data_IF_471666423497
#
_entry.id   IF_471666423497
#
_cell.length_a   1.000
_cell.length_b   1.000
_cell.length_c   1.000
_cell.angle_alpha   90.00
_cell.angle_beta   90.00
_cell.angle_gamma   90.00
#
_symmetry.space_group_name_H-M   'P 1'
#
loop_
_entity.id
_entity.type
_entity.pdbx_description
1 polymer ?
#
# COMPACT_ATOMS: atom_id res chain seq x y z
N UNK A 1 8.70 1.48 7.99
CA UNK A 1 9.51 0.57 6.90
C UNK A 1 9.21 1.01 5.85
N UNK A 2 10.21 1.11 5.17
CA UNK A 2 10.41 1.99 3.87
C UNK A 2 10.03 -0.06 2.78
N UNK A 3 9.05 0.37 2.02
CA UNK A 3 8.37 -1.07 1.55
C UNK A 3 9.66 -1.17 0.30
N UNK A 4 10.15 -0.16 -0.17
CA UNK A 4 11.50 -0.41 -1.72
C UNK A 4 12.59 0.00 -1.08
N UNK A 5 12.94 -0.47 0.19
CA UNK A 5 13.90 -0.58 0.14
C UNK A 5 15.51 -1.42 -0.23
N UNK A 6 14.73 -2.55 -0.74
CA UNK A 6 15.14 -3.61 -1.55
C UNK A 6 14.48 -4.47 -1.70
N UNK A 7 14.69 -5.60 -2.87
CA UNK A 7 14.17 -6.76 -3.15
C UNK A 7 13.26 -7.79 -1.84
N UNK A 8 14.37 -8.19 -1.23
CA UNK A 8 14.26 -8.97 -0.12
C UNK A 8 13.26 -8.50 0.68
N UNK A 9 13.59 -7.21 1.12
CA UNK A 9 12.39 -6.23 1.73
C UNK A 9 11.29 -6.36 1.13
N UNK A 10 11.09 -6.16 0.27
CA UNK A 10 9.63 -6.32 -0.85
C UNK A 10 9.36 -7.52 -0.58
N UNK A 11 10.11 -8.75 -0.47
CA UNK A 11 9.22 -9.88 -0.64
C UNK A 11 8.93 -10.37 0.82
N UNK A 12 9.65 -9.47 1.89
CA UNK A 12 9.49 -9.91 3.07
C UNK A 12 8.11 -8.97 3.62
N UNK A 13 7.75 -7.79 2.67
CA UNK A 13 6.12 -7.38 2.94
C UNK A 13 5.54 -8.26 2.72
N UNK A 14 5.20 -8.91 1.26
CA UNK A 14 4.83 -9.42 0.46
C UNK A 14 4.25 -10.56 1.23
N UNK A 15 5.07 -11.58 1.52
CA UNK A 15 4.54 -12.39 2.96
C UNK A 15 4.31 -11.58 4.28
N UNK A 16 4.19 -10.85 4.54
CA UNK A 16 4.05 -10.51 6.10
C UNK A 16 2.44 -9.78 6.07
N UNK A 17 1.96 -9.13 4.09
CA UNK A 17 0.59 -8.98 4.11
C UNK A 17 -0.30 -9.91 3.07
N UNK A 18 0.13 -11.38 3.56
CA UNK A 18 -0.42 -12.81 2.85
C UNK A 18 -0.98 -12.11 1.56
N UNK A 19 -0.15 -11.65 0.83
CA UNK A 19 -0.32 -11.55 -0.59
C UNK A 19 0.68 -12.61 -1.47
N UNK A 20 1.75 -13.32 -0.99
CA UNK A 20 2.58 -14.76 -1.52
C UNK A 20 2.24 -15.41 -0.63
N UNK A 21 2.69 -17.26 -1.09
CA UNK A 21 2.78 -17.70 -0.50
C UNK A 21 4.19 -18.31 -0.27
N UNK A 22 4.73 -18.41 0.76
CA UNK A 22 6.19 -19.01 1.28
C UNK A 22 6.65 -19.54 0.20
N UNK A 23 6.58 -20.84 -0.63
CA UNK A 23 7.15 -21.48 -1.47
C UNK A 23 7.12 -20.39 -2.78
N UNK A 24 6.20 -19.62 -3.02
CA UNK A 24 6.24 -18.68 -4.06
C UNK A 24 7.24 -17.88 -4.15
N UNK A 25 8.05 -17.21 -2.92
CA UNK A 25 8.64 -16.19 -2.66
C UNK A 25 9.97 -17.09 -2.57
N UNK A 26 9.85 -18.17 -2.14
CA UNK A 26 11.14 -18.55 -2.59
C UNK A 26 11.86 -19.47 -3.74
N UNK A 27 10.74 -19.71 -4.55
CA UNK A 27 10.98 -20.09 -5.78
C UNK A 27 11.61 -18.56 -6.66
N UNK A 28 11.13 -17.09 -6.27
CA UNK A 28 11.16 -15.94 -7.29
C UNK A 28 12.69 -15.26 -5.88
N UNK A 29 12.95 -15.67 -4.88
CA UNK A 29 14.41 -15.75 -4.68
C UNK A 29 15.27 -16.64 -5.13
N UNK A 30 14.95 -17.70 -5.11
CA UNK A 30 15.94 -18.64 -5.94
C UNK A 30 16.54 -18.15 -7.55
N UNK A 31 14.84 -17.89 -8.10
CA UNK A 31 14.88 -16.92 -9.42
C UNK A 31 16.21 -16.06 -9.46
N UNK A 32 15.99 -14.97 -8.41
CA UNK A 32 16.79 -13.75 -8.58
C UNK A 32 18.20 -13.62 -8.11
N UNK A 33 18.91 -14.88 -7.11
CA UNK A 33 20.07 -15.60 -7.07
C UNK A 33 20.67 -15.43 -8.91
N UNK A 34 20.07 -16.11 -9.53
CA UNK A 34 20.54 -16.44 -10.70
C UNK A 34 20.42 -15.45 -12.01
N UNK A 35 19.64 -14.35 -11.58
CA UNK A 35 19.32 -13.42 -12.43
C UNK A 35 18.80 -11.73 -11.56
N UNK A 36 19.78 -11.07 -10.72
CA UNK A 36 19.21 -9.87 -9.79
C UNK A 36 19.03 -8.69 -11.08
N UNK A 37 19.31 -8.84 -12.17
CA UNK A 37 18.00 -7.70 -12.39
C UNK A 37 17.10 -7.64 -12.69
N UNK A 38 16.42 -8.89 -12.76
CA UNK A 38 15.04 -8.91 -12.68
C UNK A 38 14.17 -8.75 -11.08
N UNK A 39 14.97 -9.18 -10.22
CA UNK A 39 14.89 -8.16 -8.92
C UNK A 39 14.72 -6.73 -8.66
N UNK A 40 15.92 -6.66 -9.41
CA UNK A 40 15.90 -5.00 -9.21
C UNK A 40 14.68 -4.07 -10.87
N UNK A 41 14.40 -4.86 -11.41
CA UNK A 41 13.23 -4.17 -12.31
C UNK A 41 11.90 -4.44 -11.55
N UNK A 42 11.90 -5.16 -10.80
CA UNK A 42 9.96 -5.91 -10.33
C UNK A 42 10.28 -4.21 -9.29
N UNK A 43 11.26 -4.00 -8.60
CA UNK A 43 11.14 -3.20 -7.45
C UNK A 43 11.07 -2.02 -8.07
N UNK A 44 11.82 -1.69 -9.06
CA UNK A 44 11.20 0.02 -10.08
C UNK A 44 9.94 -0.68 -10.23
N UNK A 45 9.16 -1.71 -10.81
CA UNK A 45 7.81 -1.65 -11.45
C UNK A 45 7.06 -1.32 -9.94
N UNK A 46 7.17 -2.10 -8.46
CA UNK A 46 6.60 -1.67 -7.87
C UNK A 46 6.54 -0.28 -7.06
N UNK A 47 7.40 0.48 -7.37
CA UNK A 47 7.72 1.77 -6.65
C UNK A 47 6.98 2.63 -7.71
N UNK A 48 6.79 2.54 -9.19
CA UNK A 48 6.37 2.92 -9.53
C UNK A 48 4.76 2.81 -9.43
N UNK A 49 4.38 1.82 -9.25
CA UNK A 49 2.79 0.90 -8.90
C UNK A 49 2.95 2.01 -8.03
N UNK A 50 3.51 1.84 -6.71
CA UNK A 50 3.41 2.98 -5.55
C UNK A 50 3.13 4.13 -5.52
N UNK A 51 3.84 5.13 -6.13
CA UNK A 51 3.73 6.32 -6.66
C UNK A 51 2.13 6.39 -7.53
N UNK A 52 2.04 5.85 -8.71
CA UNK A 52 0.95 5.90 -9.13
C UNK A 52 -0.55 5.41 -8.35
N UNK A 53 -0.38 4.87 -7.54
CA UNK A 53 -1.50 4.78 -6.45
C UNK A 53 -1.44 5.42 -5.43
N UNK A 54 -0.51 6.28 -4.46
CA UNK A 54 -0.48 7.25 -3.67
C UNK A 54 -0.96 8.71 -4.86
N UNK A 55 -0.57 9.06 -5.70
CA UNK A 55 -1.21 10.00 -6.66
C UNK A 55 -2.87 9.67 -6.86
N UNK A 56 -3.34 8.79 -6.62
CA UNK A 56 -4.88 8.39 -6.83
C UNK A 56 -5.71 8.29 -5.99
N UNK A 57 -5.06 8.41 -4.52
CA UNK A 57 -5.61 8.17 -3.38
C UNK A 57 -5.52 9.20 -2.89
N UNK A 58 -4.26 10.46 -3.29
CA UNK A 58 -4.39 11.68 -2.98
C UNK A 58 -5.04 12.41 -3.25
N UNK A 59 -5.28 12.42 -4.88
CA UNK A 59 -6.55 12.98 -5.56
C UNK A 59 -7.87 12.91 -5.32
N UNK A 60 -8.18 11.41 -4.51
CA UNK A 60 -9.64 10.73 -4.37
C UNK A 60 -9.74 11.85 -3.17
N UNK A 61 -8.58 12.23 -1.67
CA UNK A 61 -8.86 12.74 -0.61
C UNK A 61 -9.35 14.68 -0.51
N UNK A 62 -8.28 15.04 -1.72
CA UNK A 62 -8.28 16.21 -2.14
C UNK A 62 -9.88 16.58 -2.90
N UNK A 63 -10.32 15.72 -3.42
CA UNK A 63 -11.23 16.03 -4.48
C UNK A 63 -11.22 16.54 -5.56
N UNK A 64 -9.71 16.27 -6.29
CA UNK A 64 -9.22 17.12 -7.33
C UNK A 64 -9.20 15.45 -8.35
N UNK A 65 -8.83 16.11 -10.03
CA UNK A 65 -8.81 15.75 -11.07
C UNK A 65 -7.34 14.45 -10.67
N UNK A 66 -7.03 12.84 -10.78
CA UNK A 66 -6.27 12.77 -10.46
C UNK A 66 -5.21 12.75 -11.97
N UNK A 67 -3.96 12.78 -12.21
CA UNK A 67 -3.19 12.57 -13.06
C UNK A 67 -3.08 11.18 -14.02
N UNK A 68 -3.87 11.13 -15.33
CA UNK A 68 -4.04 9.93 -16.33
C UNK A 68 -2.74 9.56 -16.36
N UNK A 69 -1.93 9.66 -16.45
CA UNK A 69 -0.66 8.41 -16.46
C UNK A 69 -0.75 7.65 -15.21
N UNK A 70 -0.76 8.10 -13.72
CA UNK A 70 -1.42 7.47 -12.86
C UNK A 70 -2.02 6.05 -12.85
N UNK A 71 -3.55 6.30 -13.60
CA UNK A 71 -4.54 5.43 -13.67
C UNK A 71 -4.09 4.71 -15.15
N UNK A 72 -3.19 4.65 -15.72
CA UNK A 72 -2.90 4.33 -17.31
C UNK A 72 -1.72 3.20 -16.20
N UNK A 73 -0.81 3.43 -15.35
CA UNK A 73 0.40 3.11 -14.60
C UNK A 73 -0.99 1.38 -14.13
N UNK A 74 -1.68 2.09 -12.91
CA UNK A 74 -2.31 1.23 -12.41
C UNK A 74 -2.82 0.36 -13.68
N UNK A 75 -3.81 0.35 -14.26
CA UNK A 75 -4.40 -0.13 -14.76
C UNK A 75 -3.68 -1.46 -15.90
N UNK A 76 -2.34 -1.30 -16.41
CA UNK A 76 -1.15 -1.94 -16.96
C UNK A 76 -1.90 -2.94 -15.78
N UNK A 77 -1.72 -3.32 -14.52
CA UNK A 77 -1.50 -4.42 -13.50
C UNK A 77 -2.78 -4.69 -13.15
N UNK A 78 -3.76 -4.18 -13.55
CA UNK A 78 -5.23 -4.71 -13.86
C UNK A 78 -5.85 -5.15 -14.67
N UNK A 79 -5.00 -5.21 -16.38
CA UNK A 79 -5.56 -5.75 -17.18
C UNK A 79 -4.55 -7.24 -17.52
N UNK A 80 -3.63 -7.59 -16.90
CA UNK A 80 -3.04 -9.27 -16.62
C UNK A 80 -3.82 -9.88 -16.10
N UNK A 81 -4.13 -10.88 -17.28
CA UNK A 81 -5.04 -12.33 -17.11
C UNK A 81 -5.01 -12.60 -15.44
N UNK A 82 -5.95 -12.75 -15.06
CA UNK A 82 -6.15 -13.70 -14.11
C UNK A 82 -6.51 -15.13 -14.52
N UNK A 83 -6.49 -15.31 -15.97
CA UNK A 83 -6.43 -17.00 -16.15
C UNK A 83 -5.66 -17.82 -15.53
N UNK A 84 -6.52 -18.93 -14.83
CA UNK A 84 -6.20 -19.70 -13.69
C UNK A 84 -5.97 -19.53 -12.46
N UNK A 85 -6.38 -18.11 -12.11
CA UNK A 85 -6.86 -17.94 -11.05
C UNK A 85 -8.43 -18.44 -10.27
N UNK A 86 -8.29 -18.83 -9.44
CA UNK A 86 -9.92 -19.24 -8.73
C UNK A 86 -10.12 -19.08 -7.06
N UNK A 87 -11.31 -19.48 -6.91
CA UNK A 87 -11.11 -19.29 -5.12
C UNK A 87 -10.74 -21.12 -4.77
N UNK A 88 -10.10 -21.48 -3.89
CA UNK A 88 -9.91 -22.32 -3.19
C UNK A 88 -10.71 -22.52 -1.73
N UNK A 89 -11.66 -23.42 -1.44
CA UNK A 89 -12.13 -23.81 -0.38
C UNK A 89 -10.82 -24.48 0.70
N UNK A 90 -10.98 -24.01 1.46
CA UNK A 90 -9.91 -24.74 3.04
C UNK A 90 -11.05 -24.73 4.15
N UNK A 91 -11.50 -25.71 4.20
CA UNK A 91 -12.28 -25.78 5.53
C UNK A 91 -13.75 -25.16 5.36
N UNK A 92 -13.84 -23.65 5.64
CA UNK A 92 -14.86 -22.70 6.14
C UNK A 92 -14.30 -21.27 5.96
N UNK A 93 -13.16 -21.29 4.88
CA UNK A 93 -12.46 -20.18 4.43
C UNK A 93 -12.32 -19.99 3.39
N UNK A 94 -12.35 -19.34 2.24
CA UNK A 94 -11.76 -18.92 0.64
C UNK A 94 -10.52 -18.30 0.94
N UNK A 95 -9.62 -18.93 0.03
CA UNK A 95 -8.41 -18.77 -0.35
C UNK A 95 -8.49 -18.24 -1.81
N UNK A 96 -7.67 -17.23 -2.78
CA UNK A 96 -7.59 -17.06 -4.12
C UNK A 96 -6.45 -18.27 -4.47
N UNK A 97 -6.61 -19.03 -5.10
CA UNK A 97 -5.56 -20.18 -5.82
C UNK A 97 -5.19 -19.22 -6.56
N UNK A 98 -3.72 -19.03 -6.93
CA UNK A 98 -3.11 -19.28 -8.03
C UNK A 98 -2.95 -20.40 -9.05
N UNK A 99 -3.11 -20.11 -10.29
CA UNK A 99 -2.05 -21.15 -10.88
C UNK A 99 -0.89 -22.04 -10.62
N UNK A 100 -0.82 -23.03 -10.52
CA UNK A 100 0.55 -23.68 -10.26
C UNK A 100 1.22 -23.49 -11.95
N UNK A 101 1.97 -22.59 -11.80
CA UNK A 101 3.62 -22.44 -12.99
C UNK A 101 4.35 -21.38 -12.51
N UNK A 102 4.79 -21.07 -13.63
CA UNK A 102 6.07 -19.87 -13.54
C UNK A 102 5.34 -18.80 -13.82
N UNK A 103 5.58 -18.54 -12.13
CA UNK A 103 4.77 -16.53 -11.90
C UNK A 103 5.53 -15.89 -12.41
N UNK A 104 5.06 -15.43 -13.45
CA UNK A 104 5.97 -13.78 -13.71
C UNK A 104 5.96 -12.84 -12.12
N UNK A 105 7.22 -12.47 -11.99
CA UNK A 105 7.41 -11.68 -11.02
C UNK A 105 6.17 -10.04 -10.76
N UNK A 106 5.89 -9.76 -11.79
CA UNK A 106 4.95 -9.19 -12.18
C UNK A 106 3.67 -8.97 -11.54
N UNK A 107 3.13 -10.72 -11.61
CA UNK A 107 2.21 -11.11 -10.88
C UNK A 107 1.98 -11.09 -9.50
N UNK A 108 2.82 -10.84 -8.59
CA UNK A 108 2.73 -10.77 -6.98
C UNK A 108 2.06 -8.93 -7.00
N UNK A 109 2.30 -7.98 -8.18
CA UNK A 109 2.15 -6.90 -7.77
C UNK A 109 0.15 -6.83 -8.24
N UNK A 110 -0.03 -7.41 -8.97
CA UNK A 110 -1.81 -7.14 -9.16
C UNK A 110 -2.59 -7.93 -8.10
N UNK A 111 -2.69 -7.70 -7.12
CA UNK A 111 -3.52 -7.88 -5.47
C UNK A 111 -3.19 -6.64 -5.62
N UNK A 112 -1.87 -6.21 -5.39
CA UNK A 112 -2.31 -4.80 -4.66
C UNK A 112 -2.83 -3.84 -5.65
N UNK A 113 -2.60 -3.28 -7.03
CA UNK A 113 -3.52 -2.73 -7.65
C UNK A 113 -5.36 -3.09 -7.48
N UNK A 114 -5.46 -4.21 -7.94
CA UNK A 114 -6.95 -4.96 -7.17
C UNK A 114 -7.50 -4.31 -5.77
N UNK A 115 -6.60 -4.51 -4.94
CA UNK A 115 -7.53 -3.89 -3.78
C UNK A 115 -7.54 -2.30 -3.20
N UNK A 116 -6.44 -1.63 -4.42
CA UNK A 116 -6.32 -0.44 -4.02
C UNK A 116 -7.75 0.25 -5.35
N UNK A 117 -8.14 -0.59 -6.65
CA UNK A 117 -9.21 -0.13 -6.92
C UNK A 117 -10.51 -0.37 -6.65
N UNK A 118 -10.87 -1.41 -5.96
CA UNK A 118 -11.58 -2.47 -5.22
C UNK A 118 -11.82 -0.78 -3.74
N UNK A 119 -10.44 -0.19 -3.20
CA UNK A 119 -10.96 0.78 -2.56
C UNK A 119 -11.34 1.94 -2.74
N UNK A 120 -10.96 2.42 -4.10
CA UNK A 120 -10.88 3.47 -4.92
C UNK A 120 -12.43 3.41 -5.41
N UNK A 121 -13.21 2.83 -5.92
CA UNK A 121 -14.46 2.08 -6.19
C UNK A 121 -15.28 2.38 -5.40
N UNK A 122 -14.80 1.67 -4.37
CA UNK A 122 -15.85 1.43 -3.56
C UNK A 122 -16.13 2.57 -2.03
N UNK A 123 -17.21 1.68 -1.30
CA UNK A 123 -17.73 2.79 -0.39
C UNK A 123 -16.89 3.94 0.51
N UNK A 124 -15.55 2.89 0.75
CA UNK A 124 -14.44 2.95 1.75
C UNK A 124 -13.63 3.90 0.85
N UNK A 125 -13.73 4.71 -0.01
CA UNK A 125 -12.96 5.81 -0.60
C UNK A 125 -13.47 6.73 0.10
N UNK A 126 -14.56 7.05 0.38
CA UNK A 126 -14.64 8.57 1.08
C UNK A 126 -14.39 8.59 2.53
N UNK A 127 -13.54 7.40 3.16
CA UNK A 127 -13.10 7.47 4.89
C UNK A 127 -11.56 7.59 4.26
N UNK A 128 -10.95 7.67 3.16
CA UNK A 128 -9.74 8.26 3.11
C UNK A 128 -9.11 8.93 3.29
N UNK A 129 -8.00 8.94 4.24
CA UNK A 129 -7.42 10.38 4.52
C UNK A 129 -5.81 10.52 4.75
N UNK A 130 -5.63 11.51 4.36
CA UNK A 130 -3.84 11.48 4.94
C UNK A 130 -3.63 11.74 6.55
N UNK A 131 -2.45 11.47 7.14
CA UNK A 131 -2.03 11.93 8.06
C UNK A 131 -1.57 13.12 8.18
N UNK A 132 -1.76 14.04 9.03
CA UNK A 132 -2.12 15.56 8.93
C UNK A 132 -0.56 15.79 10.33
N UNK A 133 -0.12 15.42 10.16
CA UNK A 133 1.36 14.99 10.69
C UNK A 133 1.93 16.16 10.60
N UNK A 134 2.26 17.53 11.03
CA UNK A 134 3.63 18.39 10.34
C UNK A 134 4.82 18.38 9.97
N UNK A 135 5.31 17.20 10.50
CA UNK A 135 7.03 16.37 9.81
C UNK A 135 6.71 15.61 8.96
N UNK A 136 5.53 15.70 7.99
CA UNK A 136 5.58 15.06 6.56
C UNK A 136 5.21 13.48 6.64
N UNK A 137 4.61 12.78 7.60
CA UNK A 137 4.45 11.85 7.62
C UNK A 137 4.15 11.37 6.51
N UNK A 138 3.00 11.78 5.63
CA UNK A 138 2.07 11.38 4.47
C UNK A 138 1.24 10.33 4.49
N UNK A 139 1.35 9.51 5.70
CA UNK A 139 0.61 8.20 5.31
C UNK A 139 -0.94 8.41 5.00
N UNK A 140 -1.40 7.44 4.28
CA UNK A 140 -2.50 7.13 4.23
C UNK A 140 -3.32 6.41 4.78
N UNK A 141 -4.94 6.10 5.60
CA UNK A 141 -5.61 5.14 6.24
C UNK A 141 -6.81 5.31 6.03
N UNK A 142 -7.35 4.76 6.45
CA UNK A 142 -8.90 4.76 6.07
C UNK A 142 -9.46 5.04 7.73
N UNK A 143 -10.29 6.22 7.86
CA UNK A 143 -10.92 6.59 9.08
C UNK A 143 -11.99 5.25 9.21
N UNK A 144 -12.49 4.39 9.81
CA UNK A 144 -13.36 3.74 10.40
C UNK A 144 -13.80 4.42 11.37
N UNK A 145 -13.47 5.36 12.63
CA UNK A 145 -14.15 5.49 14.12
C UNK A 145 -15.69 6.34 13.31
N UNK A 146 -16.38 6.43 14.24
CA UNK A 146 -17.77 6.40 14.01
C UNK A 146 -17.50 8.03 14.07
N UNK A 147 -17.21 8.53 14.14
CA UNK A 147 -16.90 10.23 14.03
C UNK A 147 -16.35 10.61 13.11
N UNK A 148 -16.07 9.64 12.48
CA UNK A 148 -14.60 10.11 10.85
C UNK A 148 -14.16 11.19 11.23
N UNK A 149 -13.58 11.31 12.44
CA UNK A 149 -12.79 12.61 12.55
C UNK A 149 -11.27 12.84 12.67
N UNK A 150 -10.17 11.32 12.59
CA UNK A 150 -9.34 11.16 13.04
C UNK A 150 -8.59 12.01 12.04
N UNK A 151 -7.33 12.82 12.56
CA UNK A 151 -6.52 13.85 11.81
C UNK A 151 -5.14 12.53 11.64
N UNK A 152 -5.06 12.02 12.28
CA UNK A 152 -3.10 11.08 12.44
C UNK A 152 -3.68 9.70 11.96
N UNK A 153 -2.91 9.12 11.64
CA UNK A 153 -2.61 7.63 11.01
C UNK A 153 -2.90 6.95 12.51
N UNK A 154 -2.42 6.90 13.14
CA UNK A 154 -1.84 6.68 14.47
C UNK A 154 -2.09 7.47 15.41
N UNK A 155 -2.98 7.05 16.83
CA UNK A 155 -2.65 8.31 17.99
C UNK A 155 -1.61 7.82 18.75
N UNK A 156 -0.64 6.67 18.76
CA UNK A 156 0.53 6.26 19.84
C UNK A 156 1.76 7.23 19.31
N UNK A 157 1.77 7.58 17.86
CA UNK A 157 2.94 7.98 17.26
C UNK A 157 2.38 9.69 16.78
N UNK A 158 1.78 9.71 16.05
CA UNK A 158 1.23 11.06 15.15
C UNK A 158 0.61 11.97 16.19
N UNK A 159 -0.46 11.40 16.79
CA UNK A 159 -1.36 11.57 17.77
C UNK A 159 -0.62 12.59 18.76
N UNK A 160 0.12 11.53 19.54
CA UNK A 160 0.79 11.83 21.17
C UNK A 160 1.76 13.05 20.47
N UNK A 161 2.64 13.02 19.45
CA UNK A 161 3.54 13.91 18.82
C UNK A 161 3.03 15.64 18.63
N UNK A 162 1.54 15.64 18.02
CA UNK A 162 1.22 16.49 17.83
C UNK A 162 0.32 17.36 19.13
N UNK A 163 0.26 16.29 20.46
CA UNK A 163 -0.22 16.53 21.54
C UNK A 163 0.92 17.32 22.21
N UNK A 164 1.96 16.81 22.22
CA UNK A 164 3.15 17.26 23.24
C UNK A 164 3.62 18.56 22.05
N UNK A 165 4.11 18.76 21.02
CA UNK A 165 4.01 19.92 20.43
C UNK A 165 2.87 20.91 20.92
N UNK A 166 1.79 21.00 20.76
CA UNK A 166 0.36 21.75 21.32
C UNK A 166 0.77 22.17 22.87
N UNK A 167 1.17 21.17 23.81
CA UNK A 167 1.71 21.75 25.24
C UNK A 167 2.98 22.33 24.93
N UNK A 168 3.64 21.83 24.66
CA UNK A 168 4.98 22.92 24.59
C UNK A 168 4.70 24.34 24.38
N UNK A 169 4.23 24.61 22.91
CA UNK A 169 3.58 26.21 22.81
C UNK A 169 2.64 26.70 23.44
N UNK A 170 2.04 26.03 24.04
CA UNK A 170 1.67 26.88 25.51
C UNK A 170 2.13 27.15 26.50
N UNK A 171 2.90 26.41 26.94
CA UNK A 171 3.69 26.33 27.82
C UNK A 171 5.01 27.82 27.91
N UNK A 172 5.52 27.87 26.34
CA UNK A 172 6.33 28.90 26.09
C UNK A 172 5.48 29.86 26.07
N UNK A 173 4.49 29.96 25.53
CA UNK A 173 3.80 31.14 25.31
C UNK A 173 3.38 32.10 26.69
N UNK A 174 2.58 31.16 27.68
CA UNK A 174 2.46 31.42 28.91
C UNK A 174 3.85 32.06 29.88
N UNK A 175 4.82 31.44 29.14
CA UNK A 175 6.55 32.01 29.79
C UNK A 175 6.82 33.31 29.41
N UNK A 176 5.97 34.04 28.48
CA UNK A 176 6.40 35.38 27.94
C UNK A 176 5.46 36.15 28.43
N UNK A 177 4.73 35.86 29.39
CA UNK A 177 3.72 37.38 29.65
C UNK A 177 4.15 37.14 31.31
#
# INVERSE_FOLDING_TARGET
MELAASPDAMLKWLSDAGLAEPPILSQIKARWKAAPREADALLETAVELREALYELFIARIDGRKADPAAAKTVNRHLSGSQAGSGLALSHTTFRWQRPAGKLAPEALLRPIAWSAAGLLTGPRAQKLKQCQDQRGCGWLFIDESRAQNRRWCTMGDCGNLAKSRRHYHRAKAGART
#
